data_IF_485048879197
#
_entry.id   IF_485048879197
#
_cell.length_a   1.000
_cell.length_b   1.000
_cell.length_c   1.000
_cell.angle_alpha   90.00
_cell.angle_beta   90.00
_cell.angle_gamma   90.00
#
_symmetry.space_group_name_H-M   'P 1'
#
loop_
_entity.id
_entity.type
_entity.pdbx_description
1 polymer ?
#
# COMPACT_ATOMS: atom_id res chain seq x y z
N UNK A 1 13.59 6.52 -10.18
CA UNK A 1 13.58 6.25 -8.86
C UNK A 1 13.44 5.09 -8.77
N UNK A 2 13.21 3.84 -7.29
CA UNK A 2 12.93 3.34 -7.60
C UNK A 2 12.19 2.59 -5.94
N UNK A 3 10.99 1.72 -5.93
CA UNK A 3 10.15 1.41 -4.37
C UNK A 3 11.74 0.50 -4.16
N UNK A 4 11.97 0.74 -3.08
CA UNK A 4 13.39 0.19 -2.17
C UNK A 4 12.80 -0.93 -1.21
N UNK A 5 11.98 -0.74 -0.22
CA UNK A 5 11.31 -1.24 0.62
C UNK A 5 9.37 -1.23 1.06
N UNK A 6 8.70 -2.32 1.15
CA UNK A 6 7.64 -2.35 1.38
C UNK A 6 7.32 -3.01 2.88
N UNK A 7 6.64 -1.96 3.46
CA UNK A 7 6.06 -3.04 4.60
C UNK A 7 4.36 -2.96 4.82
N UNK A 8 4.23 -3.85 4.98
CA UNK A 8 2.66 -3.85 5.27
C UNK A 8 2.36 -4.72 5.55
N UNK A 9 3.21 -5.91 6.48
CA UNK A 9 2.41 -6.78 7.14
C UNK A 9 2.27 -6.45 8.92
N UNK A 10 2.95 -5.15 9.26
CA UNK A 10 2.64 -5.11 10.39
C UNK A 10 3.00 -6.14 12.09
N UNK A 11 2.87 -6.07 12.97
CA UNK A 11 3.53 -6.69 14.11
C UNK A 11 2.39 -7.64 14.94
N UNK A 12 2.69 -8.67 15.44
CA UNK A 12 1.65 -9.34 16.31
C UNK A 12 1.76 -8.78 17.59
N UNK A 13 0.56 -8.70 18.71
CA UNK A 13 0.99 -8.63 20.00
C UNK A 13 0.34 -9.50 20.85
N UNK A 14 0.62 -9.30 22.12
CA UNK A 14 -0.17 -10.45 23.28
C UNK A 14 -0.62 -9.51 24.27
N UNK A 15 -1.99 -9.86 24.22
CA UNK A 15 -2.93 -9.09 25.42
C UNK A 15 -3.12 -10.58 26.61
N UNK A 16 -2.81 -10.11 27.46
CA UNK A 16 -2.99 -10.78 29.02
C UNK A 16 -4.28 -10.45 29.73
N UNK A 17 -4.76 -11.11 30.41
CA UNK A 17 -5.87 -10.67 31.32
C UNK A 17 -5.62 -10.37 32.85
N UNK A 18 -5.97 -9.92 33.95
CA UNK A 18 -5.82 -9.22 34.96
C UNK A 18 -5.85 -11.10 35.81
N UNK A 19 -4.99 -10.82 36.86
CA UNK A 19 -5.16 -12.25 37.47
C UNK A 19 -6.68 -12.13 38.48
N UNK A 20 -7.67 -11.39 38.62
CA UNK A 20 -9.10 -11.52 39.50
C UNK A 20 -10.29 -11.71 38.18
N UNK A 21 -9.66 -11.98 36.83
CA UNK A 21 -10.80 -12.48 36.00
C UNK A 21 -9.81 -12.89 34.96
N UNK A 22 -8.73 -14.15 35.27
CA UNK A 22 -7.81 -15.26 34.77
C UNK A 22 -9.00 -15.91 33.19
N UNK A 23 -8.54 -15.37 32.36
CA UNK A 23 -8.51 -15.71 30.79
C UNK A 23 -7.41 -16.28 29.77
N UNK A 24 -7.26 -17.37 28.87
CA UNK A 24 -6.04 -17.35 27.85
C UNK A 24 -5.95 -16.09 27.41
N UNK A 25 -4.57 -15.68 27.45
CA UNK A 25 -3.82 -14.56 26.68
C UNK A 25 -4.44 -14.23 25.37
N UNK A 26 -4.58 -13.89 24.52
CA UNK A 26 -5.37 -13.34 22.93
C UNK A 26 -4.05 -12.73 22.29
N UNK A 27 -4.28 -13.60 21.61
CA UNK A 27 -3.08 -12.78 20.29
C UNK A 27 -3.46 -12.27 19.48
N UNK A 28 -3.36 -10.88 18.92
CA UNK A 28 -3.68 -9.94 18.51
C UNK A 28 -2.44 -9.54 17.44
N UNK A 29 -2.39 -8.51 16.21
CA UNK A 29 -2.44 -8.09 15.73
C UNK A 29 -2.43 -6.50 15.32
N UNK A 30 -1.19 -5.74 14.60
CA UNK A 30 -1.34 -4.51 14.39
C UNK A 30 -0.29 -3.74 13.25
N UNK A 31 -1.37 -3.61 12.05
CA UNK A 31 -0.73 -3.08 10.70
C UNK A 31 -1.32 -1.71 10.08
N UNK A 32 -0.85 -0.90 11.11
CA UNK A 32 -0.87 0.53 10.74
C UNK A 32 0.19 1.52 10.35
N UNK A 33 1.13 0.85 11.15
CA UNK A 33 2.53 1.07 11.16
C UNK A 33 2.98 1.19 9.95
N UNK A 34 2.25 0.58 8.42
CA UNK A 34 2.64 0.16 7.32
C UNK A 34 3.41 1.28 6.73
N UNK A 35 4.60 1.09 5.91
CA UNK A 35 5.33 2.10 4.85
C UNK A 35 5.76 1.66 3.87
N UNK A 36 5.79 2.20 2.73
CA UNK A 36 6.88 2.39 1.83
C UNK A 36 7.99 3.41 1.63
N UNK A 37 8.89 2.62 0.79
CA UNK A 37 10.49 3.75 0.92
C UNK A 37 10.69 3.65 -0.76
N UNK A 38 11.03 5.01 -0.97
CA UNK A 38 11.51 5.73 -2.78
C UNK A 38 12.77 5.53 -2.22
N UNK A 39 13.88 4.98 -3.23
CA UNK A 39 14.90 5.89 -3.38
C UNK A 39 15.71 5.85 -4.89
N UNK A 40 16.32 6.59 -4.53
CA UNK A 40 17.06 7.53 -5.46
C UNK A 40 18.61 6.78 -5.85
N UNK A 41 18.44 5.98 -7.01
CA UNK A 41 19.98 4.91 -7.68
C UNK A 41 20.95 5.47 -8.76
N UNK A 42 20.32 6.84 -9.03
CA UNK A 42 20.75 7.99 -9.71
C UNK A 42 21.95 8.82 -9.44
N UNK A 43 22.66 9.16 -10.46
CA UNK A 43 23.86 10.42 -9.89
C UNK A 43 23.44 11.68 -10.27
N UNK A 44 21.60 11.87 -10.56
CA UNK A 44 21.08 12.98 -10.34
C UNK A 44 20.23 13.13 -9.45
N UNK A 45 20.13 14.33 -9.38
CA UNK A 45 18.79 14.90 -8.47
C UNK A 45 17.31 14.66 -8.76
N UNK A 46 16.24 13.90 -8.38
CA UNK A 46 15.29 13.99 -8.73
C UNK A 46 14.14 14.38 -8.02
N UNK A 47 12.84 14.44 -8.39
CA UNK A 47 11.29 15.43 -7.65
C UNK A 47 10.53 14.27 -7.67
N UNK A 48 10.08 14.74 -6.73
CA UNK A 48 8.87 13.24 -6.17
C UNK A 48 7.27 14.32 -6.48
N UNK A 49 7.42 15.38 -6.69
CA UNK A 49 6.56 16.67 -7.41
C UNK A 49 6.06 15.81 -8.63
N UNK A 50 4.54 15.71 -8.56
CA UNK A 50 3.72 15.08 -9.44
C UNK A 50 4.18 13.55 -9.74
N UNK A 51 4.94 12.74 -8.81
CA UNK A 51 4.46 11.46 -9.25
C UNK A 51 3.47 11.09 -8.28
N UNK A 52 3.18 9.85 -7.88
CA UNK A 52 2.14 9.51 -7.20
C UNK A 52 2.73 7.84 -7.16
N UNK A 53 1.52 7.24 -6.28
CA UNK A 53 1.65 5.87 -5.36
C UNK A 53 0.10 5.41 -5.71
N UNK A 54 0.51 4.21 -6.64
CA UNK A 54 -0.72 3.32 -6.71
C UNK A 54 -1.10 1.98 -7.15
N UNK A 55 -2.23 1.55 -6.21
CA UNK A 55 -2.36 0.16 -6.00
C UNK A 55 -3.15 -0.35 -7.04
N UNK A 56 -2.95 -1.58 -7.48
CA UNK A 56 -3.63 -2.03 -8.31
C UNK A 56 -5.13 -2.77 -8.36
N UNK A 57 -5.89 -2.30 -9.38
CA UNK A 57 -7.24 -2.87 -9.43
C UNK A 57 -7.53 -3.85 -9.48
N UNK A 58 -6.69 -4.58 -10.01
CA UNK A 58 -6.60 -6.14 -10.27
C UNK A 58 -5.83 -7.37 -9.41
N UNK A 59 -6.38 -7.48 -8.68
CA UNK A 59 -6.27 -9.08 -7.61
C UNK A 59 -5.32 -10.44 -8.12
N UNK A 60 -3.52 -9.88 -7.81
CA UNK A 60 -2.94 -10.84 -8.44
C UNK A 60 -2.97 -12.72 -7.90
N UNK A 61 -4.01 -12.83 -6.95
CA UNK A 61 -4.92 -14.11 -6.67
C UNK A 61 -5.53 -14.96 -7.48
N UNK A 62 -6.61 -13.40 -8.09
CA UNK A 62 -7.52 -13.60 -8.70
C UNK A 62 -7.18 -14.13 -10.42
N UNK A 63 -8.00 -15.84 -10.76
CA UNK A 63 -7.96 -15.97 -11.97
C UNK A 63 -8.67 -15.22 -12.86
N UNK A 64 -8.08 -13.70 -13.88
CA UNK A 64 -8.96 -12.77 -14.28
C UNK A 64 -9.04 -13.47 -16.04
N UNK A 65 -9.99 -13.67 -16.64
CA UNK A 65 -10.80 -13.46 -18.07
C UNK A 65 -11.39 -12.34 -18.35
N UNK A 66 -10.57 -11.89 -19.58
CA UNK A 66 -10.68 -10.26 -20.18
C UNK A 66 -11.88 -11.00 -21.19
N UNK A 67 -13.09 -10.00 -21.27
CA UNK A 67 -13.69 -10.52 -22.39
C UNK A 67 -13.52 -9.81 -23.23
N UNK A 68 -13.55 -10.60 -25.01
CA UNK A 68 -13.59 -9.61 -25.84
C UNK A 68 -11.82 -9.36 -26.44
N UNK A 69 -11.03 -10.45 -25.44
CA UNK A 69 -10.06 -10.01 -26.45
C UNK A 69 -9.21 -9.24 -26.27
N UNK A 70 -9.63 -7.91 -25.14
CA UNK A 70 -9.19 -6.53 -24.75
C UNK A 70 -8.41 -6.58 -23.68
N UNK A 71 -7.73 -7.50 -23.80
CA UNK A 71 -6.36 -7.62 -22.23
C UNK A 71 -5.69 -6.67 -22.60
N UNK A 72 -5.49 -4.92 -21.62
CA UNK A 72 -5.23 -4.06 -21.52
C UNK A 72 -3.54 -4.07 -21.11
N UNK A 73 -3.15 -4.96 -20.39
CA UNK A 73 -2.00 -5.10 -19.91
C UNK A 73 -1.00 -5.14 -20.88
N UNK A 74 -1.21 -4.83 -21.51
CA UNK A 74 -0.15 -4.80 -22.85
C UNK A 74 0.13 -3.64 -22.77
N UNK A 75 -0.71 -2.66 -22.59
CA UNK A 75 -0.40 -0.87 -22.69
C UNK A 75 -0.74 -0.22 -21.59
N UNK A 76 -1.51 -0.64 -20.82
CA UNK A 76 -2.02 0.00 -19.85
C UNK A 76 -1.55 -0.74 -18.39
N UNK A 77 -1.45 0.18 -16.91
CA UNK A 77 -1.54 -0.39 -15.83
C UNK A 77 -3.29 -0.16 -15.50
N UNK A 78 -3.36 -1.10 -14.83
CA UNK A 78 -5.07 -0.80 -14.27
C UNK A 78 -4.48 -0.45 -13.03
N UNK A 79 -5.06 0.70 -12.87
CA UNK A 79 -4.52 1.22 -10.99
C UNK A 79 -6.58 1.62 -10.50
N UNK A 80 -6.27 1.50 -8.96
CA UNK A 80 -7.64 1.33 -8.58
C UNK A 80 -7.62 2.28 -7.78
N UNK A 81 -6.91 2.91 -7.13
CA UNK A 81 -6.32 3.80 -6.34
C UNK A 81 -5.14 4.37 -6.89
N UNK A 82 -4.99 6.10 -6.28
CA UNK A 82 -4.21 6.94 -6.96
C UNK A 82 -3.94 8.29 -5.66
N UNK A 83 -2.49 8.06 -4.89
CA UNK A 83 -2.06 9.48 -4.18
C UNK A 83 -0.74 9.97 -4.64
N UNK A 84 -0.94 11.46 -4.69
CA UNK A 84 0.52 12.44 -5.60
C UNK A 84 0.73 12.97 -4.91
N UNK A 85 2.43 12.56 -4.78
CA UNK A 85 3.29 14.01 -3.92
C UNK A 85 2.86 15.44 -4.78
N UNK A 86 2.12 16.49 -3.89
CA UNK A 86 1.81 17.84 -4.32
C UNK A 86 3.31 18.18 -4.56
N UNK A 87 2.97 19.54 -5.55
CA UNK A 87 4.15 20.48 -5.85
C UNK A 87 4.15 20.95 -7.38
N UNK A 88 5.28 21.83 -7.91
CA UNK A 88 4.79 22.63 -8.69
C UNK A 88 6.38 22.16 -9.74
N UNK A 89 7.19 21.12 -9.45
CA UNK A 89 8.01 19.95 -9.99
C UNK A 89 9.13 20.24 -10.08
N UNK A 90 9.99 20.90 -8.47
CA UNK A 90 11.12 21.21 -7.82
C UNK A 90 10.96 21.47 -6.53
N UNK A 91 10.18 21.06 -6.27
CA UNK A 91 9.58 21.55 -4.53
C UNK A 91 10.37 20.24 -3.82
N UNK A 92 10.03 19.23 -3.89
CA UNK A 92 10.50 18.43 -3.21
C UNK A 92 11.48 17.23 -3.95
N UNK A 93 13.21 17.37 -3.78
CA UNK A 93 14.48 16.88 -4.07
C UNK A 93 13.87 15.81 -3.48
N UNK A 94 14.82 14.52 -4.44
CA UNK A 94 15.50 13.54 -3.57
C UNK A 94 16.77 13.20 -3.90
N UNK A 95 17.94 13.40 -3.48
CA UNK A 95 19.24 13.45 -3.73
C UNK A 95 19.62 12.08 -4.22
N UNK A 96 20.83 12.22 -5.02
CA UNK A 96 21.69 10.40 -5.34
C UNK A 96 21.52 10.23 -3.99
N UNK A 97 21.53 8.65 -4.22
CA UNK A 97 21.76 8.01 -3.10
C UNK A 97 20.50 7.96 -1.34
N UNK A 98 19.42 8.71 -2.00
CA UNK A 98 18.56 9.30 -0.91
C UNK A 98 17.50 8.22 -0.70
N UNK A 99 16.79 7.69 0.45
CA UNK A 99 16.04 7.25 0.47
C UNK A 99 14.44 8.31 0.99
N UNK A 100 13.83 8.40 0.58
CA UNK A 100 12.18 8.80 1.16
C UNK A 100 11.73 7.64 1.63
N UNK A 101 10.56 7.71 3.02
CA UNK A 101 10.37 7.43 3.98
C UNK A 101 8.34 7.94 3.18
N UNK A 102 7.58 6.95 3.38
CA UNK A 102 6.21 7.76 2.81
C UNK A 102 5.38 6.85 4.31
N UNK A 103 4.89 7.06 5.22
CA UNK A 103 4.25 5.96 6.00
C UNK A 103 2.11 5.49 5.80
N UNK A 104 1.88 5.20 6.05
CA UNK A 104 0.22 4.77 6.68
C UNK A 104 0.15 5.87 7.24
N UNK A 105 0.74 5.98 8.80
CA UNK A 105 0.34 7.50 9.45
C UNK A 105 1.83 7.57 10.25
N UNK A 106 2.15 8.82 10.28
CA UNK A 106 3.57 9.47 10.58
C UNK A 106 3.43 9.77 12.18
N UNK A 107 3.13 8.62 12.75
CA UNK A 107 2.99 8.68 14.33
C UNK A 107 4.18 7.77 15.23
N UNK A 108 4.33 8.03 16.40
CA UNK A 108 4.93 6.95 17.27
C UNK A 108 3.47 5.83 17.32
N UNK A 109 3.55 4.65 16.80
CA UNK A 109 2.67 3.72 17.17
C UNK A 109 2.28 3.01 18.31
N UNK A 110 3.78 2.69 18.75
CA UNK A 110 3.36 2.39 20.17
C UNK A 110 3.39 3.17 21.26
N UNK A 111 3.19 4.39 21.13
CA UNK A 111 2.78 5.30 22.03
C UNK A 111 1.40 5.70 21.81
N UNK A 112 0.86 5.44 20.73
CA UNK A 112 -0.17 6.11 20.03
C UNK A 112 -0.93 4.66 20.30
N UNK A 113 -0.84 3.62 20.57
CA UNK A 113 -1.80 2.62 20.81
C UNK A 113 -2.25 2.37 22.31
N UNK A 114 -1.23 2.70 23.39
CA UNK A 114 -1.59 3.03 24.99
C UNK A 114 -2.68 4.15 24.78
N UNK A 115 -1.73 5.19 24.27
CA UNK A 115 -3.24 6.32 23.80
C UNK A 115 -4.17 6.14 24.25
N UNK A 116 -4.71 5.35 22.99
CA UNK A 116 -5.84 5.56 22.39
C UNK A 116 -7.00 4.28 23.40
N UNK A 117 -6.31 3.61 23.66
CA UNK A 117 -6.69 2.62 24.69
C UNK A 117 -7.13 3.02 25.91
N UNK A 118 -6.11 3.85 26.66
CA UNK A 118 -6.54 4.67 27.80
C UNK A 118 -7.41 5.74 27.71
N UNK A 119 -7.79 6.25 26.44
CA UNK A 119 -8.82 7.24 26.51
C UNK A 119 -10.19 6.50 26.09
N UNK A 120 -9.99 5.32 25.42
CA UNK A 120 -11.45 4.95 25.65
C UNK A 120 -11.83 4.11 26.98
N UNK A 121 -11.37 3.62 27.56
CA UNK A 121 -11.78 3.21 28.76
C UNK A 121 -11.82 4.83 29.72
N UNK A 122 -11.06 5.45 29.48
CA UNK A 122 -12.00 6.74 30.59
C UNK A 122 -13.16 7.54 30.00
N UNK A 123 -13.26 6.80 28.78
CA UNK A 123 -14.66 7.37 27.99
C UNK A 123 -15.77 6.44 28.44
N UNK A 124 -15.51 5.44 28.84
CA UNK A 124 -16.43 4.29 29.63
C UNK A 124 -16.31 4.24 31.36
N UNK A 125 -15.58 5.30 31.76
CA UNK A 125 -15.60 5.89 32.74
C UNK A 125 -15.07 4.32 33.88
N UNK A 126 -13.66 3.62 33.16
CA UNK A 126 -12.62 2.94 33.35
C UNK A 126 -11.35 3.21 33.98
N UNK A 127 -10.86 2.64 34.52
CA UNK A 127 -9.35 3.01 35.21
C UNK A 127 -8.73 2.93 34.22
N UNK A 128 -7.46 3.67 33.52
CA UNK A 128 -6.34 2.93 32.65
C UNK A 128 -6.19 1.35 33.19
N UNK A 129 -5.01 1.07 31.51
CA UNK A 129 -5.12 -0.27 31.50
C UNK A 129 -4.11 -0.53 31.95
N UNK A 130 -4.15 -1.61 32.45
CA UNK A 130 -2.24 -2.29 32.80
C UNK A 130 -1.73 -2.43 31.84
N UNK A 131 -0.66 -1.21 31.10
CA UNK A 131 0.58 -1.93 30.05
C UNK A 131 1.37 -2.84 30.09
N UNK A 132 1.84 -3.58 31.54
CA UNK A 132 1.62 -4.77 31.44
C UNK A 132 1.40 -5.92 30.89
N UNK A 133 -0.02 -5.96 30.95
CA UNK A 133 -1.29 -6.68 29.86
C UNK A 133 -0.82 -7.08 28.76
N UNK A 134 0.06 -5.90 28.07
CA UNK A 134 0.12 -6.09 26.61
C UNK A 134 2.15 -6.08 26.28
N UNK A 135 1.99 -6.95 25.66
CA UNK A 135 3.38 -7.59 25.09
C UNK A 135 4.14 -7.69 23.39
N UNK A 136 4.79 -6.91 23.25
CA UNK A 136 4.71 -6.73 21.41
C UNK A 136 4.79 -5.34 21.56
N UNK A 137 4.06 -4.48 21.49
CA UNK A 137 3.78 -3.25 21.41
C UNK A 137 5.23 -2.36 21.25
N UNK A 138 6.32 -2.65 22.18
CA UNK A 138 7.23 -1.87 21.75
C UNK A 138 7.91 -2.23 20.61
N UNK A 139 7.61 -3.70 19.74
CA UNK A 139 7.71 -3.84 18.47
C UNK A 139 7.22 -2.71 17.75
N UNK A 140 6.17 -1.95 17.91
CA UNK A 140 5.31 -1.11 16.90
C UNK A 140 6.20 -0.16 16.64
N UNK A 141 6.53 0.33 15.11
CA UNK A 141 6.96 1.32 14.61
C UNK A 141 6.85 2.88 14.91
N UNK A 142 8.32 3.54 15.53
CA UNK A 142 8.22 5.39 15.64
C UNK A 142 7.73 5.76 14.21
N UNK A 143 7.07 6.40 13.25
CA UNK A 143 6.87 6.57 12.13
C UNK A 143 6.95 8.37 12.41
N UNK A 144 6.59 8.56 13.09
CA UNK A 144 6.52 10.58 13.68
C UNK A 144 7.56 11.37 12.82
N UNK A 145 8.35 10.87 12.39
CA UNK A 145 9.47 11.74 11.54
C UNK A 145 10.10 11.33 10.34
N UNK A 146 9.05 10.49 9.62
CA UNK A 146 9.15 9.77 7.99
C UNK A 146 9.12 11.36 7.66
N UNK A 147 9.58 11.24 5.93
CA UNK A 147 9.35 12.22 5.01
C UNK A 147 7.66 12.91 4.77
N UNK A 148 6.92 11.36 4.40
CA UNK A 148 5.57 12.08 4.05
C UNK A 148 4.44 10.51 5.10
N UNK A 149 3.10 10.86 4.48
CA UNK A 149 2.24 10.37 4.92
C UNK A 149 1.20 9.99 3.89
N UNK A 150 0.56 8.48 3.17
CA UNK A 150 -0.44 8.65 2.21
C UNK A 150 -1.92 8.61 3.23
N UNK A 151 -2.26 8.36 4.27
CA UNK A 151 -3.55 8.58 4.72
C UNK A 151 -3.56 10.25 5.30
N UNK A 152 -4.31 11.05 4.92
CA UNK A 152 -4.78 12.06 5.10
C UNK A 152 -6.51 12.21 6.46
N UNK A 153 -6.02 13.91 7.02
CA UNK A 153 -6.94 13.97 7.70
C UNK A 153 -8.56 14.23 7.15
N UNK A 154 -8.74 14.15 5.63
CA UNK A 154 -9.99 13.75 5.40
C UNK A 154 -10.41 12.76 4.89
N UNK A 155 -9.88 11.44 4.96
CA UNK A 155 -10.25 9.79 4.90
C UNK A 155 -10.05 9.34 5.92
N UNK A 156 -9.04 9.83 7.18
CA UNK A 156 -9.41 8.87 8.51
C UNK A 156 -9.36 9.93 9.36
N UNK A 157 -9.42 9.14 10.66
CA UNK A 157 -9.37 9.49 11.72
C UNK A 157 -8.74 10.69 12.11
N UNK A 158 -9.21 11.57 12.08
CA UNK A 158 -8.32 12.93 12.70
C UNK A 158 -7.02 12.73 13.62
N UNK A 159 -7.18 11.80 14.48
CA UNK A 159 -6.26 11.20 15.34
C UNK A 159 -4.77 11.09 15.03
N UNK A 160 -5.37 10.05 13.54
CA UNK A 160 -3.59 9.81 13.17
C UNK A 160 -2.66 10.28 12.18
N UNK A 161 -3.50 11.83 11.69
CA UNK A 161 -2.83 12.76 11.09
C UNK A 161 -1.88 13.17 11.67
N UNK A 162 -0.41 13.17 11.05
CA UNK A 162 0.53 13.70 12.05
C UNK A 162 0.66 15.42 11.38
N UNK A 163 0.37 16.47 11.87
CA UNK A 163 0.53 17.81 10.91
C UNK A 163 1.75 18.12 10.76
N UNK A 164 3.17 17.75 11.14
CA UNK A 164 4.20 18.12 11.01
C UNK A 164 4.54 17.38 9.63
N UNK A 165 3.84 15.90 9.24
CA UNK A 165 4.34 15.95 8.10
C UNK A 165 3.48 15.75 7.23
N UNK A 166 4.43 16.00 5.95
CA UNK A 166 3.29 16.54 4.45
C UNK A 166 2.66 15.15 4.10
N UNK A 167 1.31 14.94 3.63
CA UNK A 167 0.61 14.41 2.88
C UNK A 167 0.68 14.43 1.71
N UNK A 168 0.34 13.09 1.31
CA UNK A 168 0.02 12.85 -0.58
C UNK A 168 -1.81 12.96 -0.81
N UNK A 169 -1.47 13.70 -1.97
CA UNK A 169 -3.28 13.94 -1.95
C UNK A 169 -3.42 12.88 -3.15
N UNK A 170 -4.88 12.28 -2.59
CA UNK A 170 -5.81 11.58 -3.23
C UNK A 170 -5.98 12.53 -4.59
N UNK A 171 -6.00 12.02 -5.59
CA UNK A 171 -6.29 12.35 -7.06
C UNK A 171 -7.48 12.84 -6.86
N UNK A 172 -8.37 12.13 -6.45
CA UNK A 172 -10.06 12.58 -6.26
C UNK A 172 -10.50 11.81 -5.18
N UNK A 173 -11.31 12.90 -4.74
CA UNK A 173 -12.23 12.46 -3.35
C UNK A 173 -13.99 12.94 -4.23
N UNK A 174 -14.67 12.04 -3.86
CA UNK A 174 -16.08 13.11 -4.72
C UNK A 174 -17.04 11.72 -4.41
N UNK A 175 -18.35 11.80 -4.90
CA UNK A 175 -19.45 11.16 -4.95
C UNK A 175 -19.34 10.80 -6.36
N UNK A 176 -19.22 8.79 -5.93
CA UNK A 176 -19.74 8.25 -7.52
C UNK A 176 -21.74 7.88 -6.92
N UNK A 177 -22.43 8.62 -8.42
CA UNK A 177 -23.35 8.67 -8.62
C UNK A 177 -23.83 6.73 -8.52
N UNK A 178 -23.06 6.33 -9.18
CA UNK A 178 -23.56 5.05 -10.06
C UNK A 178 -23.99 4.15 -8.12
N UNK A 179 -23.38 3.67 -6.89
CA UNK A 179 -22.76 3.46 -6.32
C UNK A 179 -23.94 3.80 -5.11
N UNK A 180 -23.88 5.70 -5.15
CA UNK A 180 -24.84 6.07 -4.39
C UNK A 180 -23.99 6.62 -3.10
N UNK A 181 -22.55 6.41 -3.08
CA UNK A 181 -21.68 6.63 -1.62
C UNK A 181 -20.60 7.73 -2.41
N UNK A 182 -20.11 8.22 -1.46
CA UNK A 182 -18.64 9.33 -1.55
C UNK A 182 -17.25 8.07 -1.65
N UNK A 183 -16.97 8.45 -2.71
CA UNK A 183 -15.76 7.75 -3.19
C UNK A 183 -14.21 8.35 -3.02
N UNK A 184 -13.26 7.24 -2.51
CA UNK A 184 -12.24 7.85 -2.16
C UNK A 184 -11.04 7.23 -2.82
N UNK A 185 -10.26 7.76 -4.35
CA UNK A 185 -9.62 7.02 -5.11
C UNK A 185 -8.21 7.28 -4.50
N UNK A 186 -8.08 7.70 -3.17
CA UNK A 186 -6.50 7.39 -2.50
C UNK A 186 -6.02 6.23 -1.98
N UNK A 187 -4.99 6.45 -2.26
CA UNK A 187 -4.03 5.23 -2.00
C UNK A 187 -3.99 4.88 -0.74
N UNK A 188 -4.79 3.48 0.04
CA UNK A 188 -5.44 3.61 1.72
C UNK A 188 -4.35 1.98 2.04
N UNK A 189 -4.49 1.10 1.39
CA UNK A 189 -4.37 -0.21 2.13
C UNK A 189 -3.04 -0.53 1.05
N UNK A 190 -2.26 -1.51 1.47
CA UNK A 190 -1.23 -2.54 0.88
C UNK A 190 -1.98 -3.77 1.57
N UNK A 191 -2.55 -4.71 0.96
CA UNK A 191 -3.20 -6.07 1.20
C UNK A 191 -2.04 -7.02 0.99
N UNK A 192 -2.16 -8.29 0.95
CA UNK A 192 -1.20 -9.61 1.01
C UNK A 192 -1.35 -10.10 -0.38
N UNK A 193 -2.71 -9.49 -1.03
CA UNK A 193 -2.53 -9.82 -2.50
C UNK A 193 -3.05 -8.52 -3.36
N UNK A 194 -2.04 -7.67 -3.34
CA UNK A 194 -1.70 -6.18 -4.54
C UNK A 194 -0.71 -6.45 -5.02
N UNK A 195 -0.80 -5.28 -5.91
CA UNK A 195 0.10 -4.20 -6.50
C UNK A 195 0.56 -2.78 -6.64
N UNK A 196 1.75 -2.23 -6.48
CA UNK A 196 2.44 -1.23 -6.03
C UNK A 196 2.78 -0.72 -7.45
N UNK A 197 2.61 0.70 -7.82
CA UNK A 197 3.29 0.96 -8.96
C UNK A 197 3.43 3.02 -8.30
N UNK A 198 5.08 2.79 -8.61
CA UNK A 198 5.51 4.45 -8.76
C UNK A 198 5.07 4.83 -10.22
N UNK A 199 4.60 6.14 -10.11
CA UNK A 199 4.15 7.00 -11.93
C UNK A 199 4.31 8.06 -12.07
N UNK A 200 4.48 8.54 -12.66
CA UNK A 200 4.38 9.88 -12.86
C UNK A 200 3.04 10.18 -13.89
N UNK A 201 2.14 11.01 -13.04
CA UNK A 201 0.92 11.08 -12.87
C UNK A 201 1.09 11.67 -14.95
N UNK A 202 -0.51 11.10 -15.52
CA UNK A 202 -0.34 11.61 -17.04
C UNK A 202 -1.28 12.67 -16.75
N UNK A 203 -1.87 13.01 -15.85
CA UNK A 203 -2.55 14.36 -16.27
C UNK A 203 -2.58 15.05 -15.13
N UNK A 204 -3.35 16.38 -14.56
CA UNK A 204 -3.33 16.72 -13.22
C UNK A 204 -4.70 16.31 -12.58
N UNK A 205 -4.65 16.82 -11.42
CA UNK A 205 -6.31 16.24 -10.21
C UNK A 205 -7.32 16.68 -11.21
N UNK A 206 -7.39 17.91 -11.86
CA UNK A 206 -8.19 18.92 -12.09
C UNK A 206 -8.59 18.02 -13.34
N UNK A 207 -7.80 17.67 -14.49
CA UNK A 207 -8.17 17.68 -15.83
C UNK A 207 -8.75 15.52 -15.25
N UNK A 208 -8.42 15.05 -14.26
CA UNK A 208 -8.57 13.92 -13.95
C UNK A 208 -10.52 13.72 -13.12
N UNK A 209 -10.60 14.75 -12.82
CA UNK A 209 -11.91 15.41 -12.15
C UNK A 209 -12.99 15.71 -13.29
N UNK A 210 -12.33 16.25 -13.91
CA UNK A 210 -13.08 16.92 -15.41
C UNK A 210 -13.59 15.82 -16.43
N UNK A 211 -12.83 14.71 -16.24
CA UNK A 211 -12.43 13.43 -17.22
C UNK A 211 -12.79 12.01 -16.81
N UNK A 212 -13.33 12.05 -15.21
CA UNK A 212 -13.60 10.85 -14.45
C UNK A 212 -15.20 11.22 -15.14
N UNK A 213 -15.35 9.47 -15.62
CA UNK A 213 -16.58 9.17 -16.10
C UNK A 213 -17.75 9.87 -15.63
N UNK A 214 -19.00 9.84 -15.74
CA UNK A 214 -20.27 10.10 -15.00
C UNK A 214 -20.90 8.45 -15.17
N UNK A 215 -21.88 8.82 -14.33
CA UNK A 215 -22.89 7.22 -14.27
C UNK A 215 -22.91 6.47 -15.52
N UNK A 216 -22.98 6.97 -16.69
CA UNK A 216 -23.31 6.35 -17.65
C UNK A 216 -22.10 6.08 -18.71
N UNK A 217 -20.37 5.99 -18.25
CA UNK A 217 -19.47 5.98 -18.64
C UNK A 217 -18.94 6.38 -20.04
N UNK A 218 -19.11 7.06 -20.18
CA UNK A 218 -18.91 8.08 -21.23
C UNK A 218 -17.70 8.43 -21.70
N UNK A 219 -17.00 8.53 -20.66
CA UNK A 219 -15.42 10.00 -20.30
C UNK A 219 -14.33 9.12 -19.62
N UNK A 220 -13.13 9.47 -20.06
CA UNK A 220 -12.26 9.40 -19.28
C UNK A 220 -11.23 8.22 -19.00
N UNK A 221 -10.64 8.37 -17.96
CA UNK A 221 -9.64 7.31 -17.60
C UNK A 221 -10.15 5.85 -16.50
N UNK A 222 -11.22 5.68 -16.67
CA UNK A 222 -11.75 5.08 -15.88
C UNK A 222 -12.44 3.60 -16.98
N UNK A 223 -11.63 2.17 -16.71
CA UNK A 223 -12.39 1.36 -17.95
C UNK A 223 -13.22 0.21 -16.94
N UNK A 224 -14.16 -0.48 -17.32
CA UNK A 224 -14.96 -1.12 -16.30
C UNK A 224 -14.02 -2.03 -17.53
N UNK A 225 -13.75 -3.44 -16.63
CA UNK A 225 -13.77 -4.90 -17.41
C UNK A 225 -14.74 -5.59 -16.43
N UNK A 226 -15.38 -6.32 -17.81
CA UNK A 226 -16.38 -7.52 -17.46
C UNK A 226 -15.34 -8.82 -17.27
N UNK A 227 -14.81 -9.06 -16.04
CA UNK A 227 -13.45 -10.21 -15.66
C UNK A 227 -14.66 -11.18 -15.37
N UNK A 228 -14.25 -12.57 -15.80
CA UNK A 228 -14.82 -13.96 -15.15
C UNK A 228 -13.99 -14.44 -13.87
N UNK A 229 -14.86 -13.88 -12.70
CA UNK A 229 -13.83 -14.60 -11.65
C UNK A 229 -15.61 -15.93 -11.26
N UNK A 230 -14.26 -16.96 -11.53
CA UNK A 230 -15.50 -18.27 -11.38
C UNK A 230 -16.85 -18.41 -11.49
N UNK A 231 -17.43 -18.56 -12.30
CA UNK A 231 -19.18 -18.37 -12.77
C UNK A 231 -19.71 -17.10 -12.27
N UNK A 232 -19.11 -15.89 -12.15
CA UNK A 232 -19.58 -14.50 -11.82
C UNK A 232 -18.88 -13.57 -12.38
N UNK A 233 -20.14 -13.09 -13.15
CA UNK A 233 -19.54 -11.94 -14.32
C UNK A 233 -19.52 -10.50 -12.84
N UNK A 234 -18.20 -10.15 -12.36
CA UNK A 234 -17.99 -9.07 -11.53
C UNK A 234 -17.24 -7.67 -12.53
N UNK A 235 -17.66 -6.30 -12.79
CA UNK A 235 -17.74 -5.55 -13.12
C UNK A 235 -16.08 -5.48 -12.41
N UNK A 236 -15.30 -4.59 -12.76
CA UNK A 236 -13.55 -4.58 -12.25
C UNK A 236 -13.43 -3.21 -12.77
N UNK A 237 -13.94 -1.85 -12.18
CA UNK A 237 -12.97 -0.63 -12.49
C UNK A 237 -11.64 -0.23 -12.38
N UNK A 238 -11.06 0.18 -13.26
CA UNK A 238 -9.87 0.56 -13.69
C UNK A 238 -9.63 2.25 -14.10
N UNK A 239 -8.21 2.53 -13.61
CA UNK A 239 -7.86 3.65 -14.16
C UNK A 239 -6.44 3.15 -15.02
N UNK A 240 -6.58 3.69 -16.39
CA UNK A 240 -5.99 3.19 -17.55
C UNK A 240 -4.71 4.00 -17.11
N UNK A 241 -3.23 3.47 -16.79
CA UNK A 241 -2.04 4.34 -16.47
C UNK A 241 -1.42 3.89 -18.39
N UNK A 242 -0.68 5.19 -18.97
CA UNK A 242 -0.07 4.47 -19.66
C UNK A 242 1.65 3.76 -19.29
N UNK A 243 1.90 2.93 -20.02
CA UNK A 243 3.17 1.97 -19.62
C UNK A 243 4.48 3.27 -19.49
N UNK A 244 4.35 4.17 -20.33
CA UNK A 244 5.87 5.17 -20.47
C UNK A 244 5.29 5.76 -19.00
N UNK A 245 4.35 5.90 -18.04
CA UNK A 245 4.36 6.92 -17.14
C UNK A 245 4.87 6.16 -15.62
N UNK A 246 4.92 4.54 -16.18
CA UNK A 246 5.31 3.72 -15.00
C UNK A 246 6.84 4.08 -14.49
N UNK A 247 6.96 4.05 -13.59
CA UNK A 247 8.68 4.39 -13.15
C UNK A 247 9.15 2.96 -12.57
N UNK A 248 8.25 2.31 -11.51
CA UNK A 248 8.35 1.02 -10.59
C UNK A 248 7.29 0.04 -9.87
N UNK A 249 7.38 -0.94 -10.34
CA UNK A 249 6.02 -1.56 -9.89
C UNK A 249 6.94 -2.75 -9.02
N UNK A 250 5.64 -3.21 -8.30
CA UNK A 250 6.01 -4.22 -7.17
C UNK A 250 4.76 -4.99 -7.38
N UNK A 251 4.90 -7.07 -7.26
CA UNK A 251 3.24 -7.73 -7.17
C UNK A 251 3.59 -8.02 -5.72
N UNK A 252 2.60 -7.78 -5.26
CA UNK A 252 2.86 -8.54 -3.64
C UNK A 252 1.78 -9.72 -3.83
N UNK A 253 1.89 -10.87 -3.51
CA UNK A 253 1.19 -12.03 -3.58
C UNK A 253 1.93 -13.30 -2.81
N UNK A 254 1.53 -14.40 -2.13
CA UNK A 254 1.53 -14.96 -1.54
C UNK A 254 2.28 -16.58 -2.91
N UNK A 255 2.75 -17.00 -2.97
CA UNK A 255 3.30 -18.08 -4.00
C UNK A 255 2.41 -18.97 -4.57
N UNK A 256 1.35 -19.38 -3.34
CA UNK A 256 0.49 -20.76 -3.42
C UNK A 256 -0.78 -20.11 -3.98
N UNK A 257 -1.19 -18.72 -4.00
CA UNK A 257 -1.95 -17.07 -4.19
C UNK A 257 -2.20 -17.02 -5.47
N UNK A 258 -0.73 -16.83 -6.28
CA UNK A 258 -0.38 -16.42 -7.02
C UNK A 258 -1.43 -17.31 -8.41
N UNK A 259 -1.74 -16.06 -9.44
CA UNK A 259 -2.75 -16.51 -10.63
C UNK A 259 -2.38 -16.03 -11.92
N UNK A 260 -2.05 -14.30 -11.87
CA UNK A 260 -1.81 -13.72 -13.03
C UNK A 260 -0.89 -12.41 -12.65
N UNK A 261 -0.08 -11.88 -12.92
CA UNK A 261 0.32 -10.67 -12.75
C UNK A 261 -0.26 -9.24 -13.46
N UNK A 262 -0.97 -8.24 -12.79
CA UNK A 262 -1.30 -7.46 -12.72
C UNK A 262 -0.72 -6.33 -13.54
N UNK A 263 0.33 -6.06 -13.58
CA UNK A 263 1.18 -4.79 -14.55
C UNK A 263 1.47 -5.62 -15.81
N UNK A 264 1.45 -6.52 -15.98
CA UNK A 264 2.52 -7.26 -17.36
C UNK A 264 1.38 -7.92 -18.39
N UNK A 265 1.44 -8.28 -19.46
CA UNK A 265 0.83 -9.24 -20.37
C UNK A 265 1.91 -9.24 -21.21
N UNK A 266 2.63 -10.36 -21.40
CA UNK A 266 3.54 -11.42 -22.06
C UNK A 266 3.18 -11.48 -23.86
N UNK A 267 3.71 -11.05 -24.97
CA UNK A 267 5.61 -10.79 -24.98
C UNK A 267 5.71 -9.39 -24.85
N UNK A 268 4.38 -8.66 -24.69
CA UNK A 268 5.19 -7.14 -25.50
C UNK A 268 5.65 -5.98 -24.35
N UNK A 269 4.72 -6.48 -22.49
CA UNK A 269 4.57 -5.03 -22.18
C UNK A 269 5.31 -6.43 -20.90
N UNK A 270 6.26 -5.86 -20.09
CA UNK A 270 6.73 -6.59 -19.06
C UNK A 270 7.15 -5.08 -17.98
N UNK A 271 6.20 -4.88 -17.26
CA UNK A 271 6.98 -4.16 -15.99
C UNK A 271 7.20 -4.91 -14.68
N UNK A 272 6.57 -6.09 -14.24
CA UNK A 272 6.92 -6.80 -13.03
C UNK A 272 6.23 -8.12 -13.99
N UNK A 273 7.62 -9.52 -13.88
CA UNK A 273 7.18 -10.35 -13.97
C UNK A 273 7.17 -11.49 -13.18
N UNK A 274 7.46 -10.93 -12.25
CA UNK A 274 7.17 -11.72 -10.88
C UNK A 274 5.87 -11.52 -9.72
N UNK A 275 6.53 -11.84 -8.40
CA UNK A 275 5.34 -11.77 -7.27
C UNK A 275 6.40 -12.04 -6.22
N UNK A 276 6.20 -11.28 -4.86
CA UNK A 276 6.87 -12.13 -3.89
C UNK A 276 5.45 -11.32 -2.76
N UNK A 277 5.79 -12.08 -1.68
CA UNK A 277 5.19 -11.73 -0.66
C UNK A 277 6.13 -11.88 1.05
N UNK A 278 6.04 -11.07 2.05
CA UNK A 278 6.65 -11.95 3.18
C UNK A 278 6.09 -13.03 4.26
N UNK A 279 5.01 -13.45 3.79
CA UNK A 279 3.99 -15.19 3.79
C UNK A 279 3.90 -15.26 2.54
N UNK A 280 3.91 -17.01 2.81
CA UNK A 280 4.39 -17.97 1.89
C UNK A 280 2.71 -18.45 1.33
N UNK A 281 1.52 -17.80 2.19
CA UNK A 281 0.67 -18.02 1.85
C UNK A 281 -0.20 -19.37 2.39
N UNK A 282 0.72 -20.30 3.45
CA UNK A 282 1.00 -21.35 3.86
C UNK A 282 0.00 -21.13 4.94
N UNK A 283 -0.40 -20.18 5.48
CA UNK A 283 -1.81 -19.73 6.45
C UNK A 283 -2.96 -19.83 6.19
N UNK A 284 -3.66 -21.58 6.33
CA UNK A 284 -4.69 -21.65 6.43
C UNK A 284 -5.74 -20.66 7.17
N UNK A 285 -6.17 -19.40 7.04
CA UNK A 285 -7.10 -18.79 7.91
C UNK A 285 -7.70 -19.40 8.54
N UNK A 286 -7.05 -19.95 9.82
CA UNK A 286 -7.67 -20.32 11.09
C UNK A 286 -7.30 -19.73 11.89
N UNK A 287 -8.32 -18.85 12.73
CA UNK A 287 -8.47 -18.09 13.76
C UNK A 287 -7.22 -18.38 14.81
N UNK A 288 -6.95 -19.18 15.23
CA UNK A 288 -5.54 -19.52 15.85
C UNK A 288 -4.55 -19.20 15.90
N UNK A 289 -3.84 -19.18 13.99
CA UNK A 289 -2.23 -19.20 13.38
C UNK A 289 -2.59 -17.79 12.89
N UNK A 290 -3.43 -16.86 12.74
CA UNK A 290 -3.30 -16.08 11.51
C UNK A 290 -2.50 -14.86 12.23
N UNK A 291 -2.08 -14.62 13.62
CA UNK A 291 -1.28 -13.74 13.80
C UNK A 291 0.27 -13.72 13.49
N UNK A 292 0.32 -15.06 13.11
CA UNK A 292 1.74 -15.39 12.70
C UNK A 292 2.81 -15.08 11.82
N UNK A 293 1.98 -14.26 10.75
CA UNK A 293 1.90 -13.83 9.75
C UNK A 293 2.28 -12.34 9.90
N UNK A 294 1.81 -11.49 11.34
CA UNK A 294 2.75 -10.31 11.83
C UNK A 294 4.12 -10.00 12.22
N UNK A 295 4.70 -10.20 11.31
CA UNK A 295 6.44 -10.81 11.84
C UNK A 295 7.40 -9.52 11.67
N UNK A 296 6.92 -8.26 11.63
CA UNK A 296 7.68 -7.29 11.21
C UNK A 296 8.57 -7.20 10.04
N UNK A 297 8.11 -8.23 9.51
CA UNK A 297 8.99 -8.29 8.40
C UNK A 297 8.53 -7.45 6.84
N UNK A 298 9.57 -6.98 6.04
CA UNK A 298 9.63 -6.23 4.99
C UNK A 298 9.55 -7.06 3.73
N UNK A 299 8.98 -6.48 2.31
CA UNK A 299 9.73 -7.21 0.81
C UNK A 299 10.88 -5.94 0.98
N UNK A 300 12.21 -6.00 1.07
CA UNK A 300 13.47 -5.39 0.69
C UNK A 300 14.46 -5.61 -0.47
N UNK A 301 14.24 -4.00 -1.40
CA UNK A 301 15.00 -4.72 -2.55
C UNK A 301 16.50 -5.32 -2.39
N UNK A 302 16.91 -6.10 -2.73
CA UNK A 302 18.57 -6.83 -3.05
C UNK A 302 19.50 -5.73 -3.35
N UNK A 303 20.36 -6.01 -2.79
CA UNK A 303 21.84 -5.16 -3.19
C UNK A 303 22.77 -6.56 -3.58
N UNK A 304 23.39 -5.78 -5.28
CA UNK A 304 24.17 -6.86 -5.83
C UNK A 304 25.79 -7.01 -5.49
N UNK A 305 25.96 -6.25 -4.28
CA UNK A 305 27.48 -5.71 -3.97
C UNK A 305 27.77 -4.53 -4.92
N UNK A 306 26.37 -4.07 -5.65
CA UNK A 306 27.00 -2.65 -6.58
C UNK A 306 25.95 -1.65 -6.67
N UNK A 307 24.62 -1.87 -6.73
CA UNK A 307 23.60 -1.56 -6.91
C UNK A 307 22.42 -2.34 -6.43
N UNK A 308 21.26 -1.94 -6.11
CA UNK A 308 19.99 -2.48 -5.81
C UNK A 308 19.78 -3.12 -7.43
N UNK A 309 18.88 -4.50 -7.07
CA UNK A 309 18.67 -5.01 -8.26
C UNK A 309 17.26 -4.86 -8.40
N UNK A 310 17.40 -4.90 -10.10
CA UNK A 310 15.71 -4.02 -10.96
C UNK A 310 15.79 -4.80 -12.21
N UNK A 311 15.18 -6.23 -12.21
CA UNK A 311 15.09 -6.74 -13.27
C UNK A 311 13.65 -6.54 -13.68
N UNK A 312 12.55 -5.96 -13.03
CA UNK A 312 11.24 -5.97 -13.20
C UNK A 312 10.76 -7.23 -12.54
N UNK A 313 10.77 -7.78 -11.72
CA UNK A 313 10.31 -8.90 -11.23
C UNK A 313 10.77 -8.76 -9.65
N UNK A 314 9.34 -9.31 -9.06
CA UNK A 314 9.31 -8.74 -7.63
C UNK A 314 9.56 -10.20 -6.76
N UNK A 315 10.24 -11.16 -7.77
CA UNK A 315 10.56 -12.50 -7.38
C UNK A 315 12.08 -12.22 -7.18
N UNK A 316 12.85 -11.86 -7.73
CA UNK A 316 14.26 -11.99 -8.03
C UNK A 316 14.50 -10.83 -7.23
N UNK A 317 13.78 -9.52 -7.33
CA UNK A 317 14.46 -8.01 -6.89
C UNK A 317 14.21 -7.74 -5.54
N UNK A 318 13.24 -8.51 -4.82
CA UNK A 318 13.41 -8.43 -3.89
C UNK A 318 13.42 -9.40 -2.47
N UNK A 319 13.85 -9.49 -1.32
CA UNK A 319 13.50 -10.36 -0.27
C UNK A 319 12.92 -9.95 1.17
N UNK A 320 12.79 -11.66 1.74
CA UNK A 320 11.84 -10.60 2.81
C UNK A 320 13.01 -10.71 4.31
N UNK A 321 13.03 -10.01 4.66
CA UNK A 321 13.73 -9.01 5.37
C UNK A 321 13.18 -8.18 6.73
N UNK A 322 13.67 -8.41 7.95
CA UNK A 322 13.28 -7.35 8.94
C UNK A 322 13.18 -6.15 8.35
N UNK A 323 11.83 -5.32 8.73
CA UNK A 323 11.70 -4.00 8.25
C UNK A 323 13.08 -2.84 8.79
N UNK A 324 13.26 -1.99 7.95
CA UNK A 324 14.46 -1.00 7.98
C UNK A 324 14.52 0.04 8.11
N UNK A 325 13.01 0.38 7.88
CA UNK A 325 12.62 2.12 7.18
C UNK A 325 13.88 2.95 6.15
N UNK A 326 14.31 1.70 5.43
CA UNK A 326 15.01 2.24 4.22
C UNK A 326 16.58 2.51 4.81
N UNK A 327 17.14 2.11 5.94
CA UNK A 327 18.75 1.69 6.24
C UNK A 327 18.80 0.94 5.98
N UNK A 328 18.85 -0.27 4.89
CA UNK A 328 19.43 -1.11 4.46
C UNK A 328 19.51 -1.61 2.72
#
# INVERSE_FOLDING_TARGET
>A
LVIKEVFYIGHAYTQDFPKEYPQPSTQNWYADDAYITIYNPTSEVKYLDGLALCSTALDPSTLLEFEGNKDFRREYLGVGTISYFPGSGKEHPIQPGQTVVIAKYAIDHAKDFFTRLDKELAGSGEPPVDHNLYKGIEAFLNLSKVDWEWTNAQTDNEHKNNPNVPDLVPIFTGYDAEEDDDVDFGFKEITETSGIALIQLPWTAEDFRQNYPDAEGRRGYRHTINARITHHRNPIHVIEIPFDKAIDCITICPKQEYKFNPYSKEPKATFDKGYNAVTDGAYKRTPASDWKKYSGMALIRKWDGKKLVDDNNSTSDFAVQPASLGSK
#
